data_IF_405024132182
#
_entry.id   IF_405024132182
#
_cell.length_a   1.000
_cell.length_b   1.000
_cell.length_c   1.000
_cell.angle_alpha   90.00
_cell.angle_beta   90.00
_cell.angle_gamma   90.00
#
_symmetry.space_group_name_H-M   'P 1'
#
loop_
_entity.id
_entity.type
_entity.pdbx_description
1 polymer ?
#
# COMPACT_ATOMS: atom_id res chain seq x y z
N UNK A 1 24.72 -19.19 -12.97
CA UNK A 1 24.07 -18.27 -13.17
C UNK A 1 22.67 -18.26 -14.60
N UNK A 2 21.65 -18.81 -14.05
CA UNK A 2 21.00 -19.05 -14.88
C UNK A 2 20.68 -17.77 -16.10
N UNK A 3 20.56 -18.12 -17.14
CA UNK A 3 20.87 -17.36 -18.54
C UNK A 3 18.93 -16.86 -18.60
N UNK A 4 18.25 -17.05 -18.36
CA UNK A 4 16.89 -16.55 -17.42
C UNK A 4 16.93 -15.97 -16.71
N UNK A 5 17.14 -15.32 -15.51
CA UNK A 5 17.29 -14.81 -14.64
C UNK A 5 18.35 -13.36 -15.20
N UNK A 6 19.38 -13.26 -15.75
CA UNK A 6 20.09 -12.48 -16.54
C UNK A 6 19.60 -11.48 -17.77
N UNK A 7 18.44 -12.15 -18.08
CA UNK A 7 17.93 -11.60 -19.47
C UNK A 7 16.65 -10.99 -18.64
N UNK A 8 16.12 -11.43 -17.50
CA UNK A 8 14.85 -10.41 -16.89
C UNK A 8 15.63 -8.93 -16.26
N UNK A 9 16.57 -9.57 -15.63
CA UNK A 9 17.41 -7.93 -14.91
C UNK A 9 17.75 -7.25 -16.01
N UNK A 10 18.48 -7.59 -17.15
CA UNK A 10 18.94 -6.57 -18.68
C UNK A 10 17.10 -6.06 -18.61
N UNK A 11 16.39 -6.87 -18.67
CA UNK A 11 15.02 -6.27 -19.52
C UNK A 11 14.55 -5.69 -18.30
N UNK A 12 14.87 -5.57 -17.22
CA UNK A 12 14.26 -4.37 -16.25
C UNK A 12 15.42 -2.91 -15.84
N UNK A 13 16.43 -3.92 -15.82
CA UNK A 13 17.25 -2.15 -16.55
C UNK A 13 16.87 -1.50 -17.82
N UNK A 14 17.07 -2.19 -18.55
CA UNK A 14 16.21 -1.51 -19.90
C UNK A 14 14.87 -0.61 -19.92
N UNK A 15 13.85 -0.82 -18.74
CA UNK A 15 12.76 -0.70 -18.85
C UNK A 15 12.13 -1.35 -19.73
N UNK A 16 12.35 -2.06 -20.48
CA UNK A 16 11.20 -3.62 -21.42
C UNK A 16 10.99 -5.16 -20.39
N UNK A 17 10.90 -4.62 -19.43
CA UNK A 17 10.80 -6.11 -18.90
C UNK A 17 8.59 -5.89 -18.70
N UNK A 18 8.51 -7.74 -19.04
CA UNK A 18 6.97 -7.92 -19.20
C UNK A 18 6.56 -7.84 -17.36
N UNK A 19 5.74 -6.98 -17.02
CA UNK A 19 5.33 -7.36 -15.41
C UNK A 19 4.61 -8.36 -15.20
N UNK A 20 4.06 -9.33 -16.29
CA UNK A 20 3.97 -10.66 -15.83
C UNK A 20 4.59 -11.86 -16.22
N UNK A 21 5.71 -11.65 -16.96
CA UNK A 21 6.92 -12.09 -17.20
C UNK A 21 7.93 -12.70 -15.92
N UNK A 22 7.42 -12.14 -14.65
CA UNK A 22 7.97 -12.24 -13.73
C UNK A 22 7.72 -13.57 -12.61
N UNK A 23 6.61 -14.26 -13.26
CA UNK A 23 6.56 -15.65 -12.38
C UNK A 23 7.57 -16.40 -11.77
N UNK A 24 7.33 -16.90 -10.60
CA UNK A 24 8.39 -18.06 -9.98
C UNK A 24 8.63 -19.11 -10.83
N UNK A 25 7.24 -19.37 -11.94
CA UNK A 25 7.42 -20.41 -12.54
C UNK A 25 8.19 -20.10 -13.71
N UNK A 26 8.38 -19.18 -14.10
CA UNK A 26 9.60 -18.37 -15.21
C UNK A 26 10.89 -18.11 -14.92
N UNK A 27 11.14 -17.28 -13.69
CA UNK A 27 11.93 -17.35 -13.03
C UNK A 27 12.51 -17.72 -11.27
N UNK A 28 12.96 -18.63 -10.94
CA UNK A 28 12.78 -18.43 -9.34
C UNK A 28 13.48 -17.68 -8.50
N UNK A 29 14.82 -17.80 -9.12
CA UNK A 29 16.11 -16.71 -8.52
C UNK A 29 16.64 -15.46 -9.25
N UNK A 30 15.95 -14.57 -8.99
CA UNK A 30 16.24 -13.08 -9.81
C UNK A 30 17.35 -12.58 -8.75
N UNK A 31 18.50 -12.34 -9.25
CA UNK A 31 19.63 -11.43 -8.78
C UNK A 31 19.31 -10.20 -8.51
N UNK A 32 18.50 -9.48 -7.51
CA UNK A 32 18.22 -8.38 -7.29
C UNK A 32 19.28 -7.34 -7.34
N UNK A 33 20.36 -7.99 -6.72
CA UNK A 33 21.65 -6.55 -6.64
C UNK A 33 22.15 -6.37 -7.78
N UNK A 34 21.35 -6.93 -9.00
CA UNK A 34 21.97 -6.62 -10.50
C UNK A 34 21.29 -5.60 -11.02
N UNK A 35 19.66 -5.33 -10.33
CA UNK A 35 19.04 -4.00 -10.82
C UNK A 35 19.39 -3.00 -10.09
N UNK A 36 19.25 -2.25 -10.92
CA UNK A 36 19.10 -0.17 -10.58
C UNK A 36 18.00 -0.24 -9.65
N UNK A 37 18.64 0.18 -8.43
CA UNK A 37 17.26 0.83 -7.72
C UNK A 37 15.79 1.96 -8.12
N UNK A 38 16.55 2.20 -9.22
CA UNK A 38 15.71 3.29 -9.91
C UNK A 38 15.23 2.30 -10.86
N UNK A 39 15.56 1.30 -11.86
CA UNK A 39 14.65 0.41 -12.60
C UNK A 39 13.68 -0.08 -12.19
N UNK A 40 14.15 -0.78 -10.25
CA UNK A 40 13.27 -1.27 -9.35
C UNK A 40 12.07 -0.59 -9.24
N UNK A 41 12.58 0.68 -8.89
CA UNK A 41 11.17 1.20 -8.26
C UNK A 41 10.27 1.12 -9.74
N UNK A 42 10.67 1.68 -10.74
CA UNK A 42 9.98 1.64 -12.66
C UNK A 42 9.20 0.45 -12.26
N UNK A 43 9.70 -0.29 -12.39
CA UNK A 43 9.06 -2.01 -12.35
C UNK A 43 8.06 -2.03 -11.30
N UNK A 44 8.27 -1.95 -9.93
CA UNK A 44 7.10 -1.79 -8.87
C UNK A 44 5.91 -0.75 -9.73
N UNK A 45 6.59 0.42 -10.11
CA UNK A 45 5.49 1.33 -10.52
C UNK A 45 4.59 1.16 -11.32
N UNK A 46 5.03 0.03 -12.82
CA UNK A 46 4.48 -0.27 -13.74
C UNK A 46 3.46 -1.20 -13.20
N UNK A 47 3.78 -2.30 -12.17
CA UNK A 47 2.56 -3.25 -12.00
C UNK A 47 1.40 -2.45 -10.75
N UNK A 48 1.52 -1.30 -10.57
CA UNK A 48 0.98 -0.13 -9.59
C UNK A 48 -0.13 -0.49 -10.91
N UNK A 49 0.49 0.50 -11.73
CA UNK A 49 -0.47 1.09 -12.37
C UNK A 49 -1.17 -0.10 -13.60
N UNK A 50 -0.63 -1.31 -13.23
CA UNK A 50 -1.32 -2.32 -14.59
C UNK A 50 -2.61 -2.71 -13.51
N UNK A 51 -2.58 -2.94 -11.59
CA UNK A 51 -3.46 -3.06 -10.59
C UNK A 51 -4.39 -1.77 -10.98
N UNK A 52 -4.14 -0.42 -11.32
CA UNK A 52 -4.86 0.67 -11.26
C UNK A 52 -5.91 0.27 -12.25
N UNK A 53 -5.07 0.30 -13.28
CA UNK A 53 -6.08 -0.10 -14.65
C UNK A 53 -6.84 -1.39 -14.59
N UNK A 54 -6.54 -2.15 -13.92
CA UNK A 54 -7.56 -3.60 -13.64
C UNK A 54 -8.88 -2.89 -13.14
N UNK A 55 -8.86 -2.32 -11.87
CA UNK A 55 -9.91 -1.83 -10.73
C UNK A 55 -10.69 -0.65 -11.60
N UNK A 56 -10.11 -0.17 -12.72
CA UNK A 56 -10.81 0.79 -13.73
C UNK A 56 -10.58 2.15 -13.44
N UNK A 57 -9.12 2.25 -12.23
CA UNK A 57 -8.91 3.86 -11.71
C UNK A 57 -7.82 4.27 -12.46
N UNK A 58 -7.65 5.17 -13.19
CA UNK A 58 -6.16 5.61 -13.76
C UNK A 58 -5.41 6.45 -12.47
N UNK A 59 -4.31 6.47 -12.91
CA UNK A 59 -3.21 6.87 -11.82
C UNK A 59 -3.43 8.71 -11.41
N UNK A 60 -3.94 9.38 -12.21
CA UNK A 60 -4.24 10.95 -11.89
C UNK A 60 -5.35 11.21 -11.15
N UNK A 61 -6.22 10.20 -10.67
CA UNK A 61 -7.63 9.81 -10.19
C UNK A 61 -7.35 9.66 -8.37
N UNK A 62 -5.93 8.79 -8.13
CA UNK A 62 -5.55 9.34 -6.98
C UNK A 62 -4.10 9.02 -6.64
N UNK A 63 -3.79 10.14 -7.20
CA UNK A 63 -2.07 9.84 -7.14
C UNK A 63 -0.88 9.44 -5.96
N UNK A 64 -1.69 10.20 -4.88
CA UNK A 64 -1.28 9.75 -3.46
C UNK A 64 -1.52 7.85 -3.26
N UNK A 65 -2.75 7.88 -3.30
CA UNK A 65 -2.78 6.09 -3.04
C UNK A 65 -2.01 5.25 -4.11
N UNK A 66 -1.90 5.92 -5.09
CA UNK A 66 -0.84 4.95 -6.59
C UNK A 66 0.52 5.20 -6.18
N UNK A 67 0.79 6.41 -5.55
CA UNK A 67 2.65 6.62 -4.93
C UNK A 67 3.01 5.73 -3.53
N UNK A 68 1.86 5.48 -2.64
CA UNK A 68 1.95 4.66 -1.63
C UNK A 68 1.76 3.35 -1.97
N UNK A 69 0.92 2.83 -3.06
CA UNK A 69 0.96 1.53 -3.55
C UNK A 69 2.34 0.75 -4.34
N UNK A 70 2.89 1.41 -4.86
CA UNK A 70 4.09 1.60 -5.09
C UNK A 70 4.86 1.53 -4.37
N UNK A 71 4.74 2.25 -3.61
CA UNK A 71 5.94 2.26 -2.31
C UNK A 71 6.01 0.82 -2.10
N UNK A 72 5.09 0.35 -1.07
CA UNK A 72 4.55 -0.77 -0.58
C UNK A 72 5.08 -2.06 -1.48
N UNK A 73 4.89 -2.06 -2.61
CA UNK A 73 5.23 -3.08 -3.84
C UNK A 73 6.76 -3.25 -3.42
N UNK A 74 7.37 -2.23 -3.57
CA UNK A 74 8.95 -1.91 -3.82
C UNK A 74 9.44 -2.72 -2.35
N UNK A 75 9.33 -1.62 -1.84
CA UNK A 75 9.64 -1.93 0.09
C UNK A 75 9.06 -3.33 0.22
N UNK A 76 8.09 -4.22 -0.60
CA UNK A 76 7.95 -6.09 -0.39
C UNK A 76 8.99 -6.70 -0.57
N UNK A 77 9.95 -6.06 -1.31
CA UNK A 77 11.28 -7.11 -2.36
C UNK A 77 10.39 -7.80 -3.29
N UNK A 78 9.66 -7.67 -3.85
CA UNK A 78 9.14 -8.89 -4.64
C UNK A 78 9.82 -9.67 -5.74
N UNK A 79 10.95 -9.38 -6.16
CA UNK A 79 12.03 -10.10 -6.90
C UNK A 79 12.65 -10.75 -5.79
N UNK A 80 13.17 -10.81 -4.34
CA UNK A 80 13.72 -11.07 -3.51
C UNK A 80 13.80 -12.77 -3.13
N UNK A 81 12.48 -13.21 -3.54
CA UNK A 81 11.92 -14.54 -2.73
C UNK A 81 11.18 -15.15 -4.10
N UNK A 82 10.95 -16.57 -3.42
CA UNK A 82 10.15 -17.66 -4.79
C UNK A 82 8.97 -17.82 -3.30
N UNK A 83 8.45 -17.65 -2.25
CA UNK A 83 7.52 -18.02 -1.57
C UNK A 83 7.01 -16.77 -0.85
N UNK A 84 5.86 -17.40 -0.45
CA UNK A 84 4.73 -16.38 0.87
C UNK A 84 6.01 -15.89 2.08
N UNK A 85 5.78 -17.04 2.65
CA UNK A 85 6.94 -17.40 4.22
C UNK A 85 7.70 -16.33 4.29
N UNK A 86 8.73 -16.05 2.93
CA UNK A 86 10.18 -15.32 2.65
C UNK A 86 10.00 -13.84 2.35
N UNK A 87 8.57 -13.63 1.78
CA UNK A 87 8.25 -12.54 1.03
C UNK A 87 7.85 -11.72 2.06
N UNK A 88 8.85 -10.43 2.26
CA UNK A 88 9.14 -9.25 3.12
C UNK A 88 7.98 -8.74 3.19
N UNK A 89 7.34 -8.44 2.00
CA UNK A 89 5.94 -7.75 2.70
C UNK A 89 4.97 -8.46 3.71
N UNK A 90 5.19 -9.50 3.69
CA UNK A 90 4.29 -10.55 4.78
C UNK A 90 4.50 -10.03 6.38
N UNK A 91 5.32 -9.15 6.76
CA UNK A 91 5.97 -8.58 8.26
C UNK A 91 4.46 -7.32 8.33
N UNK A 92 4.33 -6.31 7.18
CA UNK A 92 3.02 -5.60 6.93
C UNK A 92 1.67 -6.05 6.86
N UNK A 93 1.52 -6.89 5.81
CA UNK A 93 0.23 -7.65 5.94
C UNK A 93 0.11 -8.24 7.23
N UNK A 94 0.39 -8.98 7.92
CA UNK A 94 0.31 -9.33 9.33
C UNK A 94 -0.20 -8.61 9.91
N UNK A 95 1.12 -7.13 10.60
CA UNK A 95 0.24 -6.11 11.39
C UNK A 95 -0.85 -5.62 11.05
N UNK A 96 -1.08 -5.33 9.57
CA UNK A 96 -2.70 -4.60 8.85
C UNK A 96 -3.74 -5.84 9.29
N UNK A 97 -3.13 -7.40 9.29
CA UNK A 97 -4.38 -8.39 10.19
C UNK A 97 -4.68 -7.99 10.88
N UNK A 98 -3.68 -7.76 12.36
CA UNK A 98 -4.19 -7.47 13.48
C UNK A 98 -5.04 -6.25 14.20
N UNK A 99 -4.57 -5.26 12.95
CA UNK A 99 -5.65 -3.85 13.11
C UNK A 99 -7.12 -4.77 12.34
N UNK A 100 -6.84 -5.20 11.34
CA UNK A 100 -8.48 -6.09 11.48
C UNK A 100 -9.06 -6.62 11.93
N UNK A 101 -8.87 -7.86 12.68
CA UNK A 101 -9.41 -8.79 14.22
C UNK A 101 -9.56 -7.12 14.59
N UNK A 102 -9.21 -6.60 15.51
CA UNK A 102 -9.48 -5.17 16.35
C UNK A 102 -11.65 -4.83 15.75
N UNK A 103 -10.87 -4.40 14.52
CA UNK A 103 -11.90 -3.52 14.29
C UNK A 103 -12.86 -4.56 14.04
N UNK A 104 -12.85 -5.92 13.53
CA UNK A 104 -14.14 -7.16 13.03
C UNK A 104 -15.12 -7.68 14.25
N UNK A 105 -13.90 -7.94 15.68
CA UNK A 105 -14.75 -8.13 16.90
C UNK A 105 -16.03 -7.36 17.34
N UNK A 106 -14.83 -6.12 16.65
CA UNK A 106 -16.14 -4.84 17.49
C UNK A 106 -17.29 -4.54 16.97
N UNK A 107 -17.54 -4.81 15.41
CA UNK A 107 -18.57 -3.85 14.32
C UNK A 107 -19.13 -4.81 13.51
N UNK A 108 -18.89 -6.57 13.98
CA UNK A 108 -19.40 -7.50 12.91
C UNK A 108 -19.69 -6.81 11.42
N UNK A 109 -18.98 -5.70 10.91
CA UNK A 109 -18.96 -5.17 9.70
C UNK A 109 -18.00 -5.92 8.89
N UNK A 110 -18.76 -5.93 7.37
CA UNK A 110 -17.60 -6.27 6.18
C UNK A 110 -16.81 -4.99 6.37
N UNK A 111 -15.16 -5.28 6.40
CA UNK A 111 -13.83 -4.06 6.28
C UNK A 111 -13.12 -4.37 4.75
N UNK A 112 -12.19 -3.19 4.46
CA UNK A 112 -11.34 -3.31 3.79
C UNK A 112 -9.99 -2.79 4.49
N UNK A 113 -8.94 -3.65 4.08
CA UNK A 113 -7.60 -3.47 4.31
C UNK A 113 -7.00 -1.88 2.81
N UNK A 114 -6.06 -1.40 3.61
CA UNK A 114 -5.44 -0.49 2.67
C UNK A 114 -5.01 -0.81 1.64
N UNK A 115 -5.52 -0.10 0.25
CA UNK A 115 -5.20 -0.09 -0.95
C UNK A 115 -3.60 -0.50 -1.37
N UNK A 116 -2.61 -0.20 -0.38
CA UNK A 116 -1.20 -0.21 -0.59
C UNK A 116 -1.04 -1.89 0.44
N UNK A 117 -1.59 -2.17 0.90
CA UNK A 117 -1.88 -3.72 1.65
C UNK A 117 -2.31 -4.46 0.33
N UNK A 118 -2.87 -4.46 -0.23
CA UNK A 118 -4.00 -4.89 -1.30
C UNK A 118 -3.32 -5.28 -2.46
N UNK A 119 -2.73 -3.79 -2.74
CA UNK A 119 -1.33 -3.89 -4.07
C UNK A 119 -0.38 -4.83 -3.69
N UNK A 120 0.41 -4.77 -2.32
CA UNK A 120 1.15 -5.49 -2.69
C UNK A 120 1.22 -7.09 -2.29
N UNK A 121 0.06 -7.35 -1.42
CA UNK A 121 -0.36 -9.12 -1.65
C UNK A 121 -0.97 -9.13 -3.65
N UNK A 122 -1.63 -8.41 -4.00
CA UNK A 122 -1.86 -8.79 -5.67
C UNK A 122 -0.20 -8.64 -6.17
N UNK A 123 0.42 -7.44 -6.36
CA UNK A 123 2.00 -8.46 -6.93
C UNK A 123 2.38 -9.55 -6.32
N UNK A 124 2.34 -9.66 -5.06
CA UNK A 124 3.22 -10.82 -4.67
C UNK A 124 2.33 -12.30 -5.45
N UNK A 125 0.89 -12.22 -5.28
CA UNK A 125 0.71 -13.36 -5.69
C UNK A 125 0.01 -13.63 -7.16
N UNK A 126 -0.43 -12.31 -7.83
CA UNK A 126 -0.71 -12.41 -9.03
C UNK A 126 0.26 -11.91 -10.59
N UNK A 127 1.41 -11.41 -9.93
CA UNK A 127 2.22 -11.50 -10.98
C UNK A 127 3.58 -12.28 -10.33
N UNK A 128 4.23 -11.92 -9.43
CA UNK A 128 5.40 -12.58 -9.10
C UNK A 128 4.92 -14.30 -8.80
N UNK A 129 2.96 -14.79 -8.91
CA UNK A 129 3.48 -15.93 -8.56
C UNK A 129 3.56 -16.56 -7.23
N UNK A 130 3.61 -15.76 -6.42
CA UNK A 130 4.20 -16.39 -4.96
C UNK A 130 3.11 -17.47 -4.03
N UNK A 131 3.37 -18.58 -4.11
CA UNK A 131 2.80 -19.41 -3.16
C UNK A 131 3.20 -19.63 -2.03
N UNK A 132 2.30 -20.33 -0.30
CA UNK A 132 2.74 -20.86 0.51
C UNK A 132 3.65 -22.03 -0.04
N UNK A 133 4.76 -22.23 0.68
CA UNK A 133 5.46 -23.04 0.77
C UNK A 133 5.36 -24.84 1.23
N UNK A 134 4.64 -23.89 2.58
CA UNK A 134 4.75 -25.36 3.64
C UNK A 134 2.92 -25.16 4.79
N UNK A 135 2.22 -25.68 4.74
CA UNK A 135 0.79 -26.09 5.81
C UNK A 135 1.34 -25.65 7.05
N UNK A 136 2.61 -25.62 7.52
CA UNK A 136 3.04 -25.05 8.70
C UNK A 136 2.98 -23.88 8.93
N UNK A 137 3.04 -22.72 7.22
CA UNK A 137 2.63 -21.49 7.28
C UNK A 137 1.10 -21.28 7.07
N UNK A 138 0.31 -22.01 6.64
CA UNK A 138 -1.21 -21.57 6.92
C UNK A 138 -1.56 -21.81 7.74
N UNK A 139 -1.21 -22.63 8.72
CA UNK A 139 -1.23 -22.89 9.82
C UNK A 139 -1.25 -22.09 11.01
N UNK A 140 -0.03 -21.00 10.34
CA UNK A 140 0.47 -20.21 11.46
C UNK A 140 -0.45 -18.82 10.97
N UNK A 141 -0.74 -18.60 9.96
CA UNK A 141 -1.44 -17.65 9.60
C UNK A 141 -3.25 -17.66 9.40
N UNK A 142 -3.50 -18.59 9.61
CA UNK A 142 -4.95 -18.96 9.38
C UNK A 142 -6.01 -17.84 8.93
N UNK A 143 -5.40 -16.74 9.99
CA UNK A 143 -6.92 -15.76 9.28
C UNK A 143 -6.29 -14.55 8.13
N UNK A 144 -4.91 -14.76 7.53
CA UNK A 144 -4.08 -14.43 6.48
C UNK A 144 -5.06 -14.93 5.38
N UNK A 145 -4.71 -16.58 5.47
CA UNK A 145 -5.46 -17.38 4.52
C UNK A 145 -7.19 -16.92 4.50
N UNK A 146 -7.77 -16.75 4.87
CA UNK A 146 -9.60 -16.38 5.52
C UNK A 146 -9.56 -15.22 5.03
N UNK A 147 -8.39 -14.04 5.30
CA UNK A 147 -9.05 -12.76 4.74
C UNK A 147 -9.09 -12.61 3.21
N UNK A 148 -8.26 -13.33 2.35
CA UNK A 148 -8.17 -13.16 1.23
C UNK A 148 -8.02 -14.36 0.80
N UNK A 149 -8.55 -15.79 1.40
CA UNK A 149 -9.29 -16.66 0.01
C UNK A 149 -10.57 -16.35 0.38
N UNK A 150 -11.17 -16.64 1.79
CA UNK A 150 -12.66 -16.84 2.21
C UNK A 150 -12.95 -15.00 1.63
N UNK A 151 -12.56 -14.48 2.76
CA UNK A 151 -13.92 -13.36 2.70
C UNK A 151 -13.33 -12.16 1.40
N UNK A 152 -12.40 -12.80 0.24
CA UNK A 152 -12.20 -11.76 -0.93
C UNK A 152 -12.12 -10.27 -0.54
N UNK A 153 -11.50 -10.43 0.62
CA UNK A 153 -10.99 -8.35 0.75
C UNK A 153 -10.51 -7.74 0.05
N UNK A 154 -9.80 -8.30 -1.67
CA UNK A 154 -9.32 -7.53 -2.60
C UNK A 154 -10.76 -6.60 -3.55
N UNK A 155 -11.56 -7.16 -3.65
CA UNK A 155 -13.04 -6.77 -4.06
C UNK A 155 -13.17 -5.50 -3.54
N UNK A 156 -12.53 -5.34 -2.57
CA UNK A 156 -12.99 -3.84 -2.00
C UNK A 156 -11.50 -2.63 -2.51
N UNK A 157 -10.51 -3.15 -3.18
CA UNK A 157 -9.81 -2.46 -3.58
C UNK A 157 -10.55 -1.30 -4.44
N UNK A 158 -10.80 -1.21 -5.38
CA UNK A 158 -11.53 -0.51 -5.98
C UNK A 158 -12.46 0.97 -5.10
N UNK A 159 -12.26 0.54 -4.07
CA UNK A 159 -13.33 1.11 -3.22
C UNK A 159 -12.38 2.20 -2.01
N UNK A 160 -11.50 1.05 -1.62
CA UNK A 160 -9.96 1.70 -1.20
C UNK A 160 -8.79 3.20 -1.78
N UNK A 161 -9.02 2.78 -3.10
CA UNK A 161 -8.74 3.89 -3.61
C UNK A 161 -9.73 5.26 -3.78
N UNK A 162 -10.72 4.73 -4.33
CA UNK A 162 -11.68 5.89 -4.35
C UNK A 162 -11.80 6.84 -2.70
N UNK A 163 -11.58 6.18 -1.79
CA UNK A 163 -11.78 6.94 -0.74
C UNK A 163 -10.67 7.31 0.02
N UNK A 164 -9.21 7.07 -0.66
CA UNK A 164 -7.86 7.09 -0.04
C UNK A 164 -7.49 8.56 0.38
N UNK A 165 -8.00 9.65 -0.08
CA UNK A 165 -7.64 11.08 0.06
C UNK A 165 -8.53 11.14 1.71
N UNK A 166 -9.73 10.20 1.90
CA UNK A 166 -9.77 10.76 3.48
C UNK A 166 -9.98 9.73 4.50
N UNK A 167 -9.02 8.37 3.87
CA UNK A 167 -8.94 7.39 4.92
C UNK A 167 -7.50 7.15 5.07
N UNK A 168 -6.35 7.99 4.18
CA UNK A 168 -5.04 7.96 4.29
C UNK A 168 -4.52 6.42 4.40
N UNK A 169 -4.72 5.28 3.85
CA UNK A 169 -3.89 4.30 4.45
C UNK A 169 -4.71 3.41 5.28
N UNK A 170 -5.74 3.92 6.18
CA UNK A 170 -6.18 2.90 7.31
C UNK A 170 -7.09 2.11 6.90
N UNK A 171 -7.00 0.90 7.82
CA UNK A 171 -8.37 0.40 7.58
C UNK A 171 -9.82 0.57 8.41
N UNK A 172 -10.66 0.36 7.25
CA UNK A 172 -12.25 0.60 7.53
C UNK A 172 -12.90 -0.25 7.56
N UNK A 173 -14.45 0.11 7.98
CA UNK A 173 -15.84 -0.60 7.79
C UNK A 173 -16.44 -0.53 7.11
N UNK A 174 -16.97 -1.74 6.31
CA UNK A 174 -18.07 -1.55 5.44
C UNK A 174 -19.83 -1.76 5.24
N UNK A 175 -20.34 -0.51 5.07
CA UNK A 175 -21.74 -0.56 4.87
C UNK A 175 -21.88 -0.53 3.48
N UNK A 176 -22.94 -1.72 3.29
CA UNK A 176 -23.39 -1.60 2.05
C UNK A 176 -24.46 -1.12 1.72
N UNK A 177 -25.04 -0.20 0.48
CA UNK A 177 -25.95 0.35 -0.07
C UNK A 177 -26.38 0.01 -1.08
N UNK A 178 -27.25 -0.26 -2.05
CA UNK A 178 -27.09 -0.24 -3.35
C UNK A 178 -27.67 1.34 -3.76
N UNK A 179 -27.76 1.95 -3.40
CA UNK A 179 -28.29 3.41 -4.00
C UNK A 179 -27.12 4.15 -3.89
N UNK A 180 -26.20 3.35 -3.85
CA UNK A 180 -24.91 4.50 -3.27
C UNK A 180 -23.92 4.36 -4.48
N UNK A 181 -24.00 5.65 -5.17
CA UNK A 181 -23.23 5.92 -6.41
C UNK A 181 -21.84 6.08 -6.19
N UNK A 182 -21.08 6.78 -5.20
CA UNK A 182 -20.04 6.77 -4.91
C UNK A 182 -19.88 6.32 -3.59
N UNK A 183 -18.99 5.86 -3.00
CA UNK A 183 -18.42 5.34 -1.88
C UNK A 183 -18.14 6.98 -1.18
N UNK A 184 -18.71 6.83 0.43
CA UNK A 184 -18.84 7.74 1.13
C UNK A 184 -18.17 7.29 2.57
N UNK A 185 -16.95 8.27 2.79
CA UNK A 185 -16.45 7.82 3.92
C UNK A 185 -17.08 9.13 5.09
N UNK A 186 -17.05 8.40 6.09
CA UNK A 186 -17.54 8.94 7.52
C UNK A 186 -17.15 8.61 8.73
N UNK A 187 -16.61 9.00 9.70
CA UNK A 187 -15.91 8.95 10.65
C UNK A 187 -16.88 8.58 12.44
N UNK A 188 -16.71 7.75 12.66
CA UNK A 188 -17.87 7.58 13.62
C UNK A 188 -17.16 6.74 14.87
N UNK A 189 -18.19 7.29 15.65
CA UNK A 189 -17.07 6.51 17.39
C UNK A 189 -17.98 5.10 17.67
N UNK A 190 -17.23 4.10 17.85
CA UNK A 190 -17.47 2.52 18.45
C UNK A 190 -16.76 2.62 19.08
N UNK A 191 -16.88 1.81 20.22
CA UNK A 191 -16.36 1.68 21.46
C UNK A 191 -15.70 3.03 22.49
N UNK A 192 -16.25 4.22 21.83
CA UNK A 192 -15.14 5.29 22.23
C UNK A 192 -13.81 5.37 21.20
N UNK A 193 -14.28 5.01 20.01
CA UNK A 193 -12.55 5.30 19.23
C UNK A 193 -13.57 5.37 18.22
N UNK A 194 -12.32 6.44 17.13
CA UNK A 194 -12.87 6.88 15.62
C UNK A 194 -12.39 6.12 14.96
N UNK A 195 -13.29 5.51 14.17
CA UNK A 195 -13.23 4.26 12.88
C UNK A 195 -13.90 5.24 11.94
N UNK A 196 -13.22 5.16 10.55
CA UNK A 196 -13.48 4.91 9.43
C UNK A 196 -14.83 3.84 9.31
N UNK A 197 -16.27 4.16 8.58
CA UNK A 197 -16.91 3.59 8.03
C UNK A 197 -17.38 4.32 6.53
N UNK A 198 -17.07 3.45 5.67
CA UNK A 198 -17.47 3.45 4.34
C UNK A 198 -18.86 3.01 3.85
N UNK A 199 -19.60 3.97 3.49
CA UNK A 199 -20.89 3.71 2.82
C UNK A 199 -20.75 3.28 1.29
N UNK A 200 -21.03 2.08 0.53
CA UNK A 200 -20.91 2.07 -0.66
C UNK A 200 -21.60 0.73 -1.29
N UNK A 201 -21.82 0.64 -2.07
CA UNK A 201 -22.78 -0.74 -2.99
C UNK A 201 -21.30 -1.74 -3.01
N UNK A 202 -21.58 -2.80 -3.50
CA UNK A 202 -20.73 -3.84 -3.61
C UNK A 202 -20.18 -3.81 -4.90
N UNK A 203 -18.64 -3.62 -4.86
CA UNK A 203 -18.01 -3.50 -5.99
C UNK A 203 -18.06 -4.75 -7.07
N UNK A 204 -18.68 -4.76 -8.20
CA UNK A 204 -18.28 -5.55 -9.31
C UNK A 204 -16.84 -6.51 -8.67
N UNK A 205 -17.26 -7.93 -9.90
CA UNK A 205 -16.47 -9.21 -9.28
C UNK A 205 -14.72 -8.42 -9.68
N UNK A 206 -13.98 -9.14 -8.63
CA UNK A 206 -12.38 -8.85 -8.73
C UNK A 206 -12.03 -9.60 -9.74
N UNK A 207 -11.16 -8.86 -11.01
CA UNK A 207 -10.25 -9.97 -11.52
C UNK A 207 -9.53 -10.99 -11.52
N UNK A 208 -8.84 -10.47 -9.60
CA UNK A 208 -7.85 -11.37 -8.91
C UNK A 208 -8.44 -12.81 -7.97
N UNK A 209 -9.64 -12.86 -8.21
CA UNK A 209 -10.55 -13.70 -6.90
C UNK A 209 -10.06 -15.29 -7.38
N UNK A 210 -10.42 -15.61 -8.68
CA UNK A 210 -9.48 -16.87 -9.34
C UNK A 210 -8.19 -17.12 -8.90
N UNK A 211 -7.76 -15.86 -8.69
CA UNK A 211 -5.86 -16.33 -8.67
C UNK A 211 -5.74 -16.49 -6.79
N UNK A 212 -6.58 -15.71 -6.22
CA UNK A 212 -6.56 -15.75 -5.13
C UNK A 212 -7.65 -16.70 -4.22
N UNK A 213 -8.24 -17.17 -4.79
CA UNK A 213 -8.93 -18.27 -4.48
C UNK A 213 -8.34 -19.60 -4.81
N UNK A 214 -7.29 -19.91 -5.88
CA UNK A 214 -6.61 -20.88 -6.36
C UNK A 214 -5.45 -21.00 -5.24
N UNK A 215 -4.87 -19.54 -4.64
CA UNK A 215 -3.64 -19.28 -4.04
C UNK A 215 -4.18 -20.10 -2.30
N UNK A 216 -5.33 -19.35 -1.72
CA UNK A 216 -5.36 -19.67 -0.23
C UNK A 216 -6.28 -20.18 0.22
N UNK A 217 -7.65 -20.40 -1.02
CA UNK A 217 -8.64 -21.47 -1.02
C UNK A 217 -8.51 -22.88 -1.93
N UNK A 218 -7.02 -23.48 -2.13
CA UNK A 218 -7.17 -24.64 -2.73
C UNK A 218 -8.40 -25.62 -2.33
N UNK A 219 -8.85 -26.13 -2.84
CA UNK A 219 -9.86 -26.92 -2.91
C UNK A 219 -9.77 -28.12 -1.73
N UNK A 220 -10.35 -28.28 -0.92
CA UNK A 220 -10.37 -29.09 0.67
C UNK A 220 -10.07 -30.75 -0.25
N UNK A 221 -8.74 -31.56 -0.36
CA UNK A 221 -8.82 -32.86 -0.87
C UNK A 221 -10.01 -33.68 -0.17
N UNK A 222 -11.30 -33.77 -0.69
CA UNK A 222 -12.33 -34.70 -0.01
C UNK A 222 -11.86 -35.78 0.22
N UNK A 223 -10.66 -36.15 1.21
CA UNK A 223 -10.61 -37.74 1.88
C UNK A 223 -10.82 -37.81 2.90
N UNK A 224 -12.18 -37.51 2.86
CA UNK A 224 -13.52 -37.90 4.06
C UNK A 224 -14.47 -39.39 3.20
N UNK A 225 -15.60 -40.69 3.98
CA UNK A 225 -15.09 -41.46 3.64
C UNK A 225 -16.60 -41.51 2.80
N UNK A 226 -16.60 -42.51 1.93
CA UNK A 226 -17.89 -42.47 0.85
C UNK A 226 -18.69 -42.69 2.02
N UNK A 227 -19.85 -42.20 1.89
CA UNK A 227 -21.34 -42.30 2.53
C UNK A 227 -22.18 -42.07 1.44
N UNK A 228 -22.96 -43.30 1.35
CA UNK A 228 -23.67 -43.76 -0.01
C UNK A 228 -24.75 -42.89 -1.01
N UNK A 229 -24.77 -42.48 -1.64
CA UNK A 229 -25.54 -41.93 -2.73
C UNK A 229 -26.95 -42.35 -2.15
N UNK A 230 -28.03 -41.20 -1.47
CA UNK A 230 -29.11 -41.21 -1.70
C UNK A 230 -29.57 -40.47 -2.81
N UNK A 231 -30.76 -40.79 -4.17
CA UNK A 231 -31.09 -40.36 -5.47
C UNK A 231 -31.89 -39.19 -4.67
N UNK A 232 -32.66 -37.93 -5.25
CA UNK A 232 -33.70 -37.40 -4.93
C UNK A 232 -34.80 -37.99 -6.04
N UNK A 233 -36.04 -38.12 -5.35
CA UNK A 233 -37.40 -38.53 -5.85
C UNK A 233 -37.59 -37.38 -6.96
N UNK A 234 -37.79 -38.02 -8.31
CA UNK A 234 -38.64 -37.29 -9.32
C UNK A 234 -39.88 -36.69 -8.96
N UNK A 235 -40.11 -35.48 -9.38
CA UNK A 235 -41.32 -34.57 -9.43
C UNK A 235 -41.36 -33.48 -9.62
N UNK A 236 -42.29 -33.13 -10.96
CA UNK A 236 -42.17 -32.07 -12.09
C UNK A 236 -42.69 -30.65 -12.05
N UNK A 237 -41.40 -30.00 -11.80
CA UNK A 237 -42.04 -28.56 -11.91
C UNK A 237 -42.59 -27.83 -13.38
N UNK A 238 -43.97 -27.25 -13.05
CA UNK A 238 -44.36 -26.94 -14.31
C UNK A 238 -43.66 -25.96 -14.82
N UNK A 239 -43.94 -25.80 -16.26
CA UNK A 239 -43.24 -24.59 -17.29
C UNK A 239 -44.32 -22.96 -17.37
N UNK A 240 -44.06 -22.38 -17.05
CA UNK A 240 -44.51 -20.89 -17.15
C UNK A 240 -43.75 -19.77 -18.57
N UNK A 241 -44.38 -19.93 -19.36
CA UNK A 241 -43.96 -19.40 -20.31
C UNK A 241 -43.61 -17.37 -20.44
N UNK A 242 -42.65 -17.11 -20.82
CA UNK A 242 -42.71 -16.01 -20.86
C UNK A 242 -43.75 -14.78 -22.09
N UNK A 243 -44.44 -13.99 -21.72
CA UNK A 243 -45.33 -13.38 -22.44
C UNK A 243 -44.28 -11.68 -22.67
N UNK A 244 -44.20 -11.92 -24.18
CA UNK A 244 -44.01 -10.70 -24.91
C UNK A 244 -45.07 -9.61 -25.04
N UNK A 245 -44.66 -8.16 -24.71
CA UNK A 245 -45.70 -7.24 -25.31
C UNK A 245 -45.23 -6.27 -25.78
N UNK A 246 -45.05 -5.43 -26.41
CA UNK A 246 -44.79 -4.59 -27.46
C UNK A 246 -44.87 -3.24 -26.33
N UNK A 247 -44.09 -2.24 -26.58
CA UNK A 247 -44.76 -0.63 -26.87
C UNK A 247 -43.72 0.05 -27.52
N UNK A 248 -44.06 1.19 -28.43
CA UNK A 248 -43.23 1.76 -29.39
C UNK A 248 -42.65 3.11 -28.96
N UNK A 249 -42.17 3.76 -29.82
CA UNK A 249 -40.53 4.65 -29.76
C UNK A 249 -41.05 6.03 -30.11
N UNK A 250 -40.45 6.85 -29.35
CA UNK A 250 -40.63 8.40 -29.77
C UNK A 250 -39.69 9.22 -28.73
N UNK A 251 -38.98 10.50 -28.91
CA UNK A 251 -38.44 11.32 -29.96
C UNK A 251 -37.33 11.64 -29.64
N UNK A 252 -36.31 11.93 -30.55
CA UNK A 252 -35.43 13.01 -30.38
C UNK A 252 -35.86 14.73 -30.63
N UNK A 253 -35.08 15.08 -29.78
CA UNK A 253 -35.06 16.71 -29.86
C UNK A 253 -33.92 17.30 -29.61
N UNK A 254 -32.91 18.03 -30.60
CA UNK A 254 -31.99 18.84 -30.58
C UNK A 254 -32.54 19.97 -29.42
N UNK A 255 -31.55 20.74 -29.05
CA UNK A 255 -31.33 21.93 -28.48
C UNK A 255 -29.82 22.59 -27.66
N UNK A 256 -28.65 23.24 -28.42
CA UNK A 256 -27.71 23.98 -27.73
C UNK A 256 -27.89 24.29 -26.51
N UNK A 257 -26.40 24.72 -26.06
CA UNK A 257 -25.38 25.93 -26.21
C UNK A 257 -24.13 25.62 -25.73
N UNK A 258 -22.74 25.95 -26.53
CA UNK A 258 -21.56 26.16 -26.23
C UNK A 258 -21.36 27.29 -25.77
N UNK A 259 -20.66 27.85 -24.78
CA UNK A 259 -19.72 29.04 -24.15
C UNK A 259 -18.47 28.51 -24.24
N UNK A 260 -17.23 28.77 -25.40
CA UNK A 260 -15.94 28.76 -25.54
C UNK A 260 -15.22 29.51 -24.34
N UNK A 261 -14.92 29.17 -23.67
CA UNK A 261 -13.51 29.87 -23.17
C UNK A 261 -12.04 29.16 -22.79
N UNK A 262 -11.65 29.17 -24.26
CA UNK A 262 -10.35 28.16 -24.41
C UNK A 262 -9.46 29.28 -24.31
N UNK A 263 -9.02 28.70 -22.86
CA UNK A 263 -7.71 29.76 -22.97
C UNK A 263 -6.54 28.46 -23.32
N UNK A 264 -5.71 29.35 -23.88
CA UNK A 264 -4.61 28.63 -24.96
C UNK A 264 -3.42 28.34 -24.15
N UNK A 265 -2.32 26.92 -24.40
CA UNK A 265 -1.69 26.56 -24.11
C UNK A 265 -0.81 27.81 -24.15
N UNK A 266 -0.50 28.29 -24.71
CA UNK A 266 0.41 29.87 -25.29
C UNK A 266 0.36 31.01 -24.16
N UNK A 267 -1.20 31.01 -23.28
CA UNK A 267 -1.38 32.33 -22.22
C UNK A 267 -0.55 31.45 -21.33
N UNK A 268 -1.20 30.54 -20.58
CA UNK A 268 -0.49 29.73 -19.66
C UNK A 268 1.27 29.27 -19.64
N UNK A 269 1.43 29.40 -20.56
CA UNK A 269 3.10 29.60 -21.00
C UNK A 269 3.86 31.31 -20.68
N UNK A 270 3.17 31.79 -21.03
CA UNK A 270 3.45 33.73 -20.83
C UNK A 270 3.40 33.54 -19.35
N UNK A 271 2.23 33.05 -18.64
CA UNK A 271 2.17 33.64 -17.04
C UNK A 271 3.36 33.05 -16.31
N UNK A 272 3.48 31.79 -16.56
CA UNK A 272 4.63 31.04 -15.60
C UNK A 272 6.04 31.76 -16.09
N UNK A 273 6.50 32.19 -17.20
CA UNK A 273 7.74 33.30 -17.42
C UNK A 273 7.17 34.44 -16.64
N UNK A 274 6.61 35.14 -16.63
CA UNK A 274 5.91 36.57 -15.61
C UNK A 274 6.53 36.15 -14.34
N UNK A 275 6.31 35.24 -13.75
CA UNK A 275 6.65 34.71 -12.49
C UNK A 275 8.17 34.00 -12.11
N UNK A 276 8.91 34.10 -12.77
CA UNK A 276 10.17 33.38 -12.92
C UNK A 276 11.18 34.68 -12.95
N UNK A 277 11.14 35.61 -11.63
CA UNK A 277 11.89 36.31 -10.87
C UNK A 277 12.70 35.40 -9.29
N UNK A 278 13.81 34.87 -9.59
CA UNK A 278 14.97 34.53 -8.78
C UNK A 278 14.67 34.81 -7.23
N UNK A 279 14.19 33.88 -6.32
CA UNK A 279 14.65 33.66 -5.33
C UNK A 279 15.63 32.85 -4.91
N UNK A 280 16.94 33.79 -4.94
CA UNK A 280 18.24 33.26 -4.44
C UNK A 280 18.38 33.00 -2.89
N UNK A 281 18.30 31.56 -2.28
CA UNK A 281 18.43 30.88 -1.32
C UNK A 281 19.61 30.40 -0.28
N UNK A 282 19.97 30.99 0.83
CA UNK A 282 21.03 30.62 1.64
C UNK A 282 21.21 29.20 1.74
N UNK A 283 20.63 27.92 1.08
CA UNK A 283 20.87 26.52 1.41
C UNK A 283 21.67 25.96 0.50
N UNK A 284 22.21 26.58 -0.08
CA UNK A 284 23.62 26.03 -0.47
C UNK A 284 24.86 26.09 0.32
N UNK A 285 24.86 27.17 1.63
CA UNK A 285 25.94 27.27 2.44
C UNK A 285 25.59 25.85 3.53
N UNK A 286 24.82 25.52 3.75
CA UNK A 286 24.00 25.49 4.93
C UNK A 286 24.19 23.31 4.66
N UNK A 287 23.84 23.83 3.53
CA UNK A 287 23.99 22.03 2.75
C UNK A 287 25.51 21.60 2.63
N UNK A 288 26.33 22.31 2.14
CA UNK A 288 27.51 22.03 1.69
C UNK A 288 28.45 21.98 3.73
N UNK A 289 27.78 22.04 4.52
CA UNK A 289 28.42 23.00 5.52
C UNK A 289 27.86 21.09 6.90
N UNK A 290 26.56 20.68 6.64
CA UNK A 290 26.57 19.38 6.75
C UNK A 290 27.21 18.47 6.36
N UNK A 291 27.33 18.40 4.78
CA UNK A 291 27.69 17.25 4.13
C UNK A 291 29.69 17.02 4.39
N UNK A 292 29.81 18.53 5.11
CA UNK A 292 31.64 18.29 5.74
C UNK A 292 31.47 17.77 7.38
N UNK A 293 30.64 17.80 8.11
CA UNK A 293 30.42 17.25 8.87
C UNK A 293 29.86 15.82 9.05
N UNK A 294 29.33 15.37 7.83
CA UNK A 294 29.21 13.79 7.71
C UNK A 294 30.59 12.83 7.14
N UNK A 295 31.02 13.46 6.26
CA UNK A 295 32.87 13.14 5.75
C UNK A 295 33.69 13.33 6.88
N UNK A 296 33.39 13.11 7.99
CA UNK A 296 34.28 13.36 9.63
C UNK A 296 34.13 12.38 10.23
N UNK A 297 34.81 11.04 9.74
CA UNK A 297 34.83 9.98 10.40
C UNK A 297 36.09 10.33 12.24
N UNK A 298 35.21 9.90 12.91
CA UNK A 298 35.78 9.70 14.74
C UNK A 298 37.12 8.76 14.84
N UNK A 299 37.95 9.28 14.90
CA UNK A 299 39.44 8.96 15.20
C UNK A 299 39.16 7.53 16.27
N UNK A 300 40.17 6.56 16.46
CA UNK A 300 39.84 5.24 17.17
C UNK A 300 40.36 5.83 19.10
N UNK A 301 39.12 5.54 19.85
CA UNK A 301 39.47 5.13 21.19
C UNK A 301 38.51 4.18 21.89
N UNK A 302 38.35 3.26 22.23
CA UNK A 302 39.61 2.59 22.99
C UNK A 302 38.38 1.24 24.19
N UNK A 303 39.22 -0.03 24.06
CA UNK A 303 38.92 -0.91 24.70
C UNK A 303 37.36 -0.91 26.02
N UNK A 304 37.13 -2.49 25.60
CA UNK A 304 36.74 -3.28 26.68
C UNK A 304 35.63 -2.75 27.99
N UNK A 305 34.76 -3.63 28.57
CA UNK A 305 34.98 -4.69 29.08
C UNK A 305 33.21 -5.26 29.04
N UNK A 306 32.43 -6.75 29.88
CA UNK A 306 31.76 -6.97 30.33
C UNK A 306 30.58 -6.56 30.75
N UNK A 307 29.48 -7.40 30.72
CA UNK A 307 28.12 -7.67 31.58
C UNK A 307 26.73 -7.10 30.78
N UNK A 308 25.84 -8.06 30.92
CA UNK A 308 24.30 -8.19 31.24
C UNK A 308 23.86 -7.96 29.03
N UNK A 309 22.95 -9.19 29.08
CA UNK A 309 22.22 -9.13 27.92
C UNK A 309 21.20 -7.54 27.47
N UNK A 310 21.82 -6.43 27.38
CA UNK A 310 21.23 -5.71 26.95
C UNK A 310 20.92 -5.83 25.45
N UNK A 311 19.72 -4.84 24.96
CA UNK A 311 19.47 -4.86 23.16
C UNK A 311 21.19 -4.07 22.63
N UNK A 312 21.22 -4.30 21.45
CA UNK A 312 22.32 -3.81 20.64
C UNK A 312 22.79 -2.53 20.96
N UNK A 313 24.11 -2.67 21.45
CA UNK A 313 24.67 -1.40 21.46
C UNK A 313 24.75 0.12 20.18
N UNK A 314 24.76 -0.92 19.76
CA UNK A 314 24.31 -0.20 18.50
C UNK A 314 23.46 0.84 18.22
N UNK A 315 22.17 0.76 18.68
CA UNK A 315 21.24 1.42 18.98
C UNK A 315 20.86 2.45 19.72
N UNK A 316 21.63 2.39 20.74
CA UNK A 316 21.61 3.60 22.04
C UNK A 316 22.93 4.34 21.20
N UNK A 317 23.64 4.16 20.20
CA UNK A 317 24.48 4.92 20.07
C UNK A 317 24.40 5.95 18.72
N UNK A 318 23.29 5.26 17.81
CA UNK A 318 22.50 5.56 17.03
C UNK A 318 21.06 6.96 17.02
N UNK A 319 20.41 6.56 18.45
CA UNK A 319 19.38 6.93 19.20
C UNK A 319 20.18 8.56 20.02
N UNK A 320 20.91 8.54 20.73
CA UNK A 320 21.70 10.24 21.54
C UNK A 320 21.99 10.98 19.78
N UNK A 321 23.04 10.24 19.26
CA UNK A 321 23.23 11.35 17.99
C UNK A 321 21.71 11.90 17.15
N UNK A 322 20.47 10.54 17.01
CA UNK A 322 19.30 11.58 16.43
C UNK A 322 18.83 12.03 17.71
N UNK A 323 18.68 12.62 18.69
CA UNK A 323 18.36 13.52 19.64
C UNK A 323 18.97 14.49 19.25
N UNK A 324 20.51 14.27 19.95
CA UNK A 324 20.99 15.65 19.41
C UNK A 324 20.69 16.78 18.16
N UNK A 325 20.70 16.09 17.07
CA UNK A 325 20.10 16.83 15.64
C UNK A 325 18.62 16.96 15.90
N UNK A 326 18.05 16.20 16.60
CA UNK A 326 16.56 17.06 16.86
C UNK A 326 16.36 18.00 17.95
N UNK A 327 17.19 18.14 18.74
CA UNK A 327 17.23 19.52 19.44
C UNK A 327 17.94 20.13 18.74
N UNK A 328 18.67 19.79 17.90
CA UNK A 328 19.53 21.14 16.90
C UNK A 328 18.61 21.93 16.51
N UNK A 329 17.75 21.13 15.65
CA UNK A 329 16.94 21.58 14.96
C UNK A 329 15.86 22.75 15.36
N UNK A 330 15.23 21.87 17.17
CA UNK A 330 14.43 22.84 17.58
C UNK A 330 14.98 24.43 18.39
N UNK A 331 16.13 24.47 19.03
CA UNK A 331 16.83 24.91 19.19
C UNK A 331 17.40 26.30 17.96
N UNK A 332 17.50 25.88 16.60
CA UNK A 332 17.31 26.93 15.64
C UNK A 332 16.29 27.37 15.15
N UNK A 333 15.33 26.91 15.16
CA UNK A 333 13.90 27.35 15.09
C UNK A 333 13.52 26.71 13.57
N UNK A 334 14.10 26.00 13.38
CA UNK A 334 13.71 25.12 11.71
C UNK A 334 12.59 23.64 12.18
N UNK A 335 11.88 23.70 11.26
CA UNK A 335 10.92 22.81 11.14
C UNK A 335 11.46 20.92 10.87
N UNK A 336 11.03 20.42 12.03
CA UNK A 336 12.19 18.84 11.96
C UNK A 336 11.99 18.57 10.51
N UNK A 337 13.26 18.08 9.33
CA UNK A 337 13.06 17.45 8.60
C UNK A 337 12.59 16.60 7.88
N UNK A 338 11.65 15.93 7.72
CA UNK A 338 11.13 14.59 6.99
C UNK A 338 11.42 13.53 7.26
N UNK A 339 13.39 13.81 6.22
CA UNK A 339 14.51 13.16 5.93
C UNK A 339 14.67 12.36 7.41
N UNK A 340 14.96 13.09 8.60
CA UNK A 340 15.21 12.98 9.87
C UNK A 340 14.18 12.36 10.46
N UNK A 341 12.75 12.31 10.48
CA UNK A 341 11.71 11.46 10.67
C UNK A 341 11.39 10.42 10.19
N UNK A 342 11.76 9.87 9.17
CA UNK A 342 12.15 9.16 8.26
C UNK A 342 12.96 7.81 8.52
N UNK A 343 14.28 8.60 9.29
CA UNK A 343 15.54 7.92 9.70
C UNK A 343 15.33 7.76 11.24
N UNK A 344 15.16 8.28 12.28
CA UNK A 344 14.19 8.17 13.26
C UNK A 344 13.34 6.82 13.67
N UNK A 345 12.51 6.83 12.67
CA UNK A 345 11.45 6.11 12.18
C UNK A 345 11.74 4.59 12.01
N UNK A 346 12.97 4.21 11.34
CA UNK A 346 13.27 3.47 11.23
C UNK A 346 14.50 2.66 11.75
N UNK A 347 15.14 3.47 12.44
CA UNK A 347 16.64 3.20 13.92
C UNK A 347 16.37 3.06 15.12
N UNK A 348 15.04 4.15 15.57
CA UNK A 348 14.49 3.96 17.00
C UNK A 348 13.39 3.13 17.15
N UNK A 349 13.68 2.51 18.56
CA UNK A 349 12.32 1.91 18.96
C UNK A 349 11.33 3.04 19.27
N UNK A 350 10.12 2.69 18.92
CA UNK A 350 8.78 3.58 19.34
C UNK A 350 8.63 4.31 20.78
N UNK A 351 9.27 3.73 21.32
CA UNK A 351 9.44 4.61 22.91
C UNK A 351 10.11 5.85 22.87
N UNK A 352 11.54 5.60 22.27
CA UNK A 352 12.41 6.60 21.57
C UNK A 352 11.85 7.51 20.70
N UNK A 353 10.65 6.97 19.80
CA UNK A 353 10.37 8.24 18.70
C UNK A 353 9.09 9.21 19.53
N UNK A 354 8.32 8.66 20.38
CA UNK A 354 7.55 9.17 20.92
C UNK A 354 8.35 10.26 22.09
N UNK A 355 9.20 9.70 22.88
CA UNK A 355 10.12 11.20 23.49
C UNK A 355 10.61 11.74 22.79
N UNK A 356 11.07 11.49 21.52
CA UNK A 356 11.23 13.35 20.26
C UNK A 356 10.14 13.71 19.89
N UNK A 357 9.47 13.09 20.28
CA UNK A 357 7.92 13.78 19.30
C UNK A 357 7.44 14.77 20.57
N UNK A 358 7.39 14.28 22.11
CA UNK A 358 7.22 15.07 23.29
C UNK A 358 8.02 16.49 23.40
N UNK A 359 9.15 16.27 23.44
CA UNK A 359 10.08 17.34 23.56
C UNK A 359 9.87 18.44 22.30
N UNK A 360 9.34 17.84 20.71
CA UNK A 360 9.17 18.76 20.16
C UNK A 360 7.85 19.60 20.69
N UNK A 361 6.77 18.97 20.66
CA UNK A 361 5.81 19.47 21.24
C UNK A 361 5.84 20.44 22.56
N UNK A 362 6.69 19.93 23.70
CA UNK A 362 7.05 20.73 24.60
C UNK A 362 7.59 21.72 24.14
N UNK A 363 8.61 22.06 23.07
CA UNK A 363 9.56 22.91 22.34
C UNK A 363 8.07 23.99 21.73
N UNK A 364 7.39 23.32 20.95
CA UNK A 364 6.27 24.26 20.33
C UNK A 364 5.15 25.34 21.06
N UNK A 365 4.91 24.15 22.87
CA UNK A 365 4.10 24.76 23.86
C UNK A 365 4.94 25.92 24.41
N UNK A 366 6.93 26.49 24.66
CA UNK A 366 7.25 26.82 24.76
C UNK A 366 7.16 28.47 23.71
N UNK A 367 7.90 27.57 22.86
CA UNK A 367 7.68 29.52 21.84
C UNK A 367 6.66 29.31 21.24
N UNK A 368 5.54 29.72 21.60
CA UNK A 368 4.26 30.03 21.06
C UNK A 368 3.89 29.85 19.40
N UNK A 369 4.44 29.04 18.79
CA UNK A 369 3.92 28.94 17.97
C UNK A 369 2.88 27.43 17.75
N UNK A 370 1.80 27.90 16.87
CA UNK A 370 0.83 27.02 16.60
C UNK A 370 1.35 26.96 15.45
N UNK A 371 1.30 25.42 14.67
CA UNK A 371 1.25 24.93 13.30
C UNK A 371 -0.02 24.89 12.79
N UNK A 372 -0.20 26.08 11.81
CA UNK A 372 -1.23 25.68 10.94
C UNK A 372 -1.35 24.53 10.15
N UNK A 373 -2.54 23.28 10.35
CA UNK A 373 -2.29 21.88 9.91
C UNK A 373 -2.55 21.54 8.38
#
# INVERSE_FOLDING_TARGET
MDQKAKALVLSINEGKADIHGIGVDVCKDVPVNDITPISMYQFCEAIAADIFHRVGIQKHEAPECFSAMTERIHKGGLLDDSTLERYKGMTFLKHTLLTFRTIQQRTDKPFCLPAGAMGSIIAAVAYRKLRPATDGFRRQNEDFFKVFGELNVVQWLPVAIQVWYKVKGRTFAIELDQNCHKPVATLRKVDGQSLWVILTRMPDMNTYEDIFRKTFSPATSVSGPAVPKLEPSDDPIASIEPNDTYNEPIPLSDDDEAEENTLTLRDYTRQMKALGKRLATPDRAIARRARREIMKKPDQSGQQEDGELGPPKEYFDCYTHFKDLWETCLKNRVSIPNSLRVLIDHHCTPSQVFHLMELEKEHLAETGMEVDG
#
